data_IF_754126103187
#
_entry.id   IF_754126103187
#
_cell.length_a   1.000
_cell.length_b   1.000
_cell.length_c   1.000
_cell.angle_alpha   90.00
_cell.angle_beta   90.00
_cell.angle_gamma   90.00
#
_symmetry.space_group_name_H-M   'P 1'
#
loop_
_entity.id
_entity.type
_entity.pdbx_description
1 polymer ?
#
# COMPACT_ATOMS: atom_id res chain seq x y z
N UNK A 1 56.06 135.00 -10.70
CA UNK A 1 55.34 136.40 -11.86
C UNK A 1 53.75 135.38 -11.38
N UNK A 2 53.21 136.72 -10.94
CA UNK A 2 51.98 136.09 -10.59
C UNK A 2 50.85 135.72 -11.80
N UNK A 3 50.62 134.13 -11.36
CA UNK A 3 49.37 133.46 -12.02
C UNK A 3 48.27 133.75 -11.63
N UNK A 4 47.28 134.77 -11.44
CA UNK A 4 46.05 135.29 -10.63
C UNK A 4 45.38 135.93 -12.07
N UNK A 5 44.28 134.99 -11.66
CA UNK A 5 42.88 135.95 -12.83
C UNK A 5 42.02 136.50 -11.58
N UNK A 6 41.55 137.30 -12.21
CA UNK A 6 40.48 137.78 -11.28
C UNK A 6 39.08 137.40 -12.08
N UNK A 7 38.16 136.72 -11.21
CA UNK A 7 36.83 136.30 -11.46
C UNK A 7 36.03 137.31 -11.93
N UNK A 8 35.53 137.31 -13.18
CA UNK A 8 34.03 138.48 -13.56
C UNK A 8 32.96 138.85 -12.65
N UNK A 9 32.54 137.66 -12.23
CA UNK A 9 31.38 137.38 -11.50
C UNK A 9 31.18 137.92 -9.94
N UNK A 10 32.78 137.80 -9.14
CA UNK A 10 32.81 137.53 -7.90
C UNK A 10 34.16 138.85 -7.30
N UNK A 11 34.73 138.89 -8.39
CA UNK A 11 36.03 139.93 -7.75
C UNK A 11 37.03 138.98 -7.25
N UNK A 12 36.72 137.39 -7.09
CA UNK A 12 37.87 136.80 -6.23
C UNK A 12 39.47 136.87 -6.96
N UNK A 13 40.42 136.49 -6.69
CA UNK A 13 42.00 135.97 -7.00
C UNK A 13 41.95 134.64 -7.18
N UNK A 14 42.02 133.81 -8.24
CA UNK A 14 41.81 132.90 -8.69
C UNK A 14 43.53 132.76 -9.35
N UNK A 15 44.30 131.52 -8.28
CA UNK A 15 45.91 131.13 -9.08
C UNK A 15 45.53 130.15 -9.67
N UNK A 16 45.66 130.45 -11.14
CA UNK A 16 45.63 129.33 -11.90
C UNK A 16 46.90 128.18 -12.02
N UNK A 17 48.08 128.61 -10.91
CA UNK A 17 48.67 127.41 -11.00
C UNK A 17 48.15 126.07 -10.11
N UNK A 18 47.55 127.17 -8.73
CA UNK A 18 46.61 126.35 -7.26
C UNK A 18 45.80 125.02 -8.25
N UNK A 19 44.91 125.74 -9.23
CA UNK A 19 43.50 125.14 -9.67
C UNK A 19 44.00 123.91 -10.63
N UNK A 20 45.26 124.77 -11.25
CA UNK A 20 45.69 123.58 -12.54
C UNK A 20 46.31 122.39 -11.65
N UNK A 21 47.01 122.42 -10.78
CA UNK A 21 47.41 121.74 -9.68
C UNK A 21 46.24 120.52 -8.86
N UNK A 22 44.84 121.26 -8.72
CA UNK A 22 44.10 120.41 -8.57
C UNK A 22 43.87 119.27 -9.15
N UNK A 23 43.52 120.38 -10.38
CA UNK A 23 43.17 119.31 -11.48
C UNK A 23 43.62 118.11 -12.07
N UNK A 24 45.08 118.19 -11.85
CA UNK A 24 45.60 117.08 -12.26
C UNK A 24 46.43 116.29 -11.20
N UNK A 25 45.72 116.77 -9.63
CA UNK A 25 45.56 115.79 -8.58
C UNK A 25 44.27 115.10 -8.88
N UNK A 26 43.62 115.51 -9.33
CA UNK A 26 42.43 114.73 -9.44
C UNK A 26 41.83 113.75 -10.21
N UNK A 27 42.73 114.27 -11.50
CA UNK A 27 42.36 113.67 -12.55
C UNK A 27 43.88 112.35 -12.04
N UNK A 28 44.97 112.06 -11.52
CA UNK A 28 45.47 111.37 -11.36
C UNK A 28 44.75 110.00 -10.36
N UNK A 29 44.05 111.15 -9.23
CA UNK A 29 43.16 110.43 -8.16
C UNK A 29 42.23 109.57 -8.51
N UNK A 30 41.54 110.00 -10.15
CA UNK A 30 40.58 109.26 -10.60
C UNK A 30 41.16 108.20 -11.30
N UNK A 31 42.48 108.13 -12.12
CA UNK A 31 42.99 107.47 -12.92
C UNK A 31 43.39 106.50 -11.84
N UNK A 32 44.10 106.35 -10.46
CA UNK A 32 44.27 105.12 -9.70
C UNK A 32 43.12 104.79 -8.77
N UNK A 33 42.03 105.77 -8.92
CA UNK A 33 40.86 104.41 -8.15
C UNK A 33 40.01 103.88 -9.39
N UNK A 34 40.47 104.49 -10.92
CA UNK A 34 39.86 103.71 -12.12
C UNK A 34 40.82 102.28 -12.14
N UNK A 35 41.77 102.13 -11.95
CA UNK A 35 43.08 100.94 -12.11
C UNK A 35 42.93 99.98 -10.42
N UNK A 36 42.53 100.73 -9.34
CA UNK A 36 41.99 99.96 -8.13
C UNK A 36 40.73 98.87 -8.31
N UNK A 37 39.78 100.01 -8.96
CA UNK A 37 38.23 99.02 -9.15
C UNK A 37 38.53 98.02 -10.46
N UNK A 38 38.89 98.26 -11.51
CA UNK A 38 39.62 97.28 -12.20
C UNK A 38 40.25 96.20 -11.74
N UNK A 39 41.49 96.26 -10.82
CA UNK A 39 42.31 95.39 -10.42
C UNK A 39 41.24 94.22 -9.50
N UNK A 40 40.61 95.46 -8.57
CA UNK A 40 39.47 94.64 -7.52
C UNK A 40 38.47 93.96 -8.62
N UNK A 41 37.89 94.26 -9.54
CA UNK A 41 36.63 93.36 -10.69
C UNK A 41 37.51 92.28 -10.79
N UNK A 42 38.59 92.21 -11.79
CA UNK A 42 39.66 91.15 -11.93
C UNK A 42 39.69 90.25 -10.85
N UNK A 43 40.32 90.46 -9.66
CA UNK A 43 40.34 89.52 -8.60
C UNK A 43 39.36 88.88 -8.39
N UNK A 44 38.09 89.82 -8.12
CA UNK A 44 36.31 89.47 -8.16
C UNK A 44 36.01 88.19 -8.44
N UNK A 45 36.28 88.66 -10.50
CA UNK A 45 36.22 87.49 -11.19
C UNK A 45 37.15 86.13 -11.41
N UNK A 46 37.96 86.46 -10.96
CA UNK A 46 39.34 85.16 -10.93
C UNK A 46 38.68 84.61 -9.45
N UNK A 47 38.54 84.92 -8.68
CA UNK A 47 38.30 84.49 -7.62
C UNK A 47 36.24 83.65 -7.41
N UNK A 48 35.59 84.51 -8.49
CA UNK A 48 34.41 83.70 -9.21
C UNK A 48 35.04 82.52 -9.96
N UNK A 49 35.36 82.60 -10.86
CA UNK A 49 35.71 82.03 -11.74
C UNK A 49 36.05 80.26 -11.13
N UNK A 50 37.31 80.58 -9.95
CA UNK A 50 37.64 79.75 -9.19
C UNK A 50 36.92 78.96 -8.10
N UNK A 51 36.08 79.62 -7.69
CA UNK A 51 34.53 79.50 -7.28
C UNK A 51 33.81 78.35 -7.66
N UNK A 52 33.56 78.61 -9.11
CA UNK A 52 32.85 77.86 -9.92
C UNK A 52 33.72 76.20 -10.57
N UNK A 53 34.69 76.58 -10.58
CA UNK A 53 35.46 74.97 -10.72
C UNK A 53 35.45 74.24 -9.97
N UNK A 54 35.53 75.07 -8.05
CA UNK A 54 35.68 74.06 -7.23
C UNK A 54 34.62 73.62 -6.93
N UNK A 55 33.27 74.26 -6.66
CA UNK A 55 32.12 73.93 -7.16
C UNK A 55 31.82 72.51 -7.90
N UNK A 56 32.06 72.94 -9.14
CA UNK A 56 31.95 71.59 -9.79
C UNK A 56 32.78 70.31 -9.95
N UNK A 57 34.00 70.62 -9.54
CA UNK A 57 35.02 69.39 -9.25
C UNK A 57 34.31 68.67 -7.74
N UNK A 58 33.50 69.23 -7.24
CA UNK A 58 33.21 68.99 -5.83
C UNK A 58 31.79 68.29 -6.04
N UNK A 59 31.12 68.49 -6.90
CA UNK A 59 29.60 68.11 -7.70
C UNK A 59 30.38 66.69 -8.20
N UNK A 60 30.82 66.36 -8.90
CA UNK A 60 31.66 65.56 -9.98
C UNK A 60 32.33 64.87 -8.65
N UNK A 61 33.27 64.70 -7.84
CA UNK A 61 33.82 63.92 -6.96
C UNK A 61 32.04 63.55 -5.72
N UNK A 62 31.31 63.98 -6.01
CA UNK A 62 29.97 63.29 -4.69
C UNK A 62 29.87 62.48 -5.74
N UNK A 63 28.91 62.87 -7.11
CA UNK A 63 28.39 62.00 -8.15
C UNK A 63 29.16 60.55 -8.18
N UNK A 64 30.62 60.74 -8.16
CA UNK A 64 31.26 59.32 -8.40
C UNK A 64 31.45 58.64 -7.28
N UNK A 65 31.36 59.72 -5.71
CA UNK A 65 31.41 58.37 -4.95
C UNK A 65 29.97 58.05 -4.44
N UNK A 66 28.82 59.16 -4.79
CA UNK A 66 27.28 58.26 -4.77
C UNK A 66 27.04 57.17 -5.66
N UNK A 67 27.74 57.00 -6.92
CA UNK A 67 27.91 56.01 -7.97
C UNK A 67 28.56 54.37 -7.65
N UNK A 68 29.71 54.90 -7.08
CA UNK A 68 30.28 53.75 -6.93
C UNK A 68 29.74 53.38 -5.13
N UNK A 69 29.88 54.40 -4.42
CA UNK A 69 28.56 53.15 -3.15
C UNK A 69 27.29 52.41 -3.76
N UNK A 70 26.83 53.05 -4.47
CA UNK A 70 25.70 52.58 -5.40
C UNK A 70 26.18 51.30 -5.66
N UNK A 71 26.87 50.99 -6.70
CA UNK A 71 27.52 49.84 -7.31
C UNK A 71 27.88 49.10 -6.41
N UNK A 72 28.78 49.32 -5.19
CA UNK A 72 28.94 48.45 -4.25
C UNK A 72 27.92 47.65 -3.46
N UNK A 73 26.90 48.46 -2.83
CA UNK A 73 25.67 48.04 -2.47
C UNK A 73 24.79 46.95 -3.08
N UNK A 74 24.85 47.20 -4.55
CA UNK A 74 24.15 46.61 -5.71
C UNK A 74 24.76 45.43 -5.81
N UNK A 75 26.19 45.25 -5.82
CA UNK A 75 27.28 44.22 -5.92
C UNK A 75 26.61 43.24 -4.34
N UNK A 76 26.85 43.87 -3.35
CA UNK A 76 26.33 43.09 -1.99
C UNK A 76 24.78 42.50 -2.35
N UNK A 77 23.98 43.54 -2.92
CA UNK A 77 22.76 42.88 -2.44
C UNK A 77 22.41 41.69 -3.68
N UNK A 78 23.48 41.93 -5.13
CA UNK A 78 23.05 40.34 -5.84
C UNK A 78 23.52 39.40 -5.53
N UNK A 79 24.62 39.86 -4.33
CA UNK A 79 25.48 38.53 -3.86
C UNK A 79 24.52 37.53 -2.72
N UNK A 80 24.28 38.84 -1.92
CA UNK A 80 22.99 38.21 -0.73
C UNK A 80 21.93 37.41 -1.71
N UNK A 81 21.32 37.46 -2.56
CA UNK A 81 20.27 37.73 -3.50
C UNK A 81 21.20 36.04 -3.98
N UNK A 82 21.91 35.54 -4.32
CA UNK A 82 22.13 34.54 -5.19
C UNK A 82 22.85 33.51 -4.06
N UNK A 83 23.21 33.92 -2.96
CA UNK A 83 23.72 33.17 -1.56
C UNK A 83 21.94 32.78 -0.76
N UNK A 84 21.25 33.50 -1.09
CA UNK A 84 19.87 32.91 -0.66
C UNK A 84 18.99 32.04 -1.16
N UNK A 85 19.11 32.60 -2.70
CA UNK A 85 18.67 31.48 -3.73
C UNK A 85 19.19 29.91 -4.04
N UNK A 86 20.19 30.11 -3.77
CA UNK A 86 21.44 28.80 -2.93
C UNK A 86 20.85 28.16 -2.30
N UNK A 87 20.66 28.74 -0.92
CA UNK A 87 20.20 28.31 0.16
C UNK A 87 18.67 27.54 0.14
N UNK A 88 18.19 28.56 -0.74
CA UNK A 88 17.00 28.04 -0.99
C UNK A 88 16.33 26.95 -1.75
N UNK A 89 17.54 26.79 -3.02
CA UNK A 89 16.76 25.33 -3.62
C UNK A 89 17.82 24.33 -2.97
N UNK A 90 18.74 24.03 -1.98
CA UNK A 90 19.27 23.23 -1.46
C UNK A 90 18.36 22.95 -0.10
N UNK A 91 17.43 23.58 0.65
CA UNK A 91 16.48 23.74 1.64
C UNK A 91 15.23 22.70 0.84
N UNK A 92 15.05 23.10 -0.23
CA UNK A 92 13.78 22.73 -1.04
C UNK A 92 14.39 21.38 -1.46
N UNK A 93 15.87 20.87 -1.63
CA UNK A 93 16.01 19.63 -2.31
C UNK A 93 15.91 18.86 -0.85
N UNK A 94 16.24 19.35 0.19
CA UNK A 94 16.82 18.56 1.50
C UNK A 94 15.09 18.05 2.31
N UNK A 95 14.23 18.94 1.91
CA UNK A 95 12.94 18.74 2.13
C UNK A 95 11.91 18.11 1.45
N UNK A 96 12.69 17.91 0.07
CA UNK A 96 11.82 16.93 -1.09
C UNK A 96 12.58 15.54 -0.83
N UNK A 97 13.50 15.11 -0.17
CA UNK A 97 14.18 13.99 0.46
C UNK A 97 13.91 13.58 1.23
N UNK A 98 13.74 14.49 2.48
CA UNK A 98 13.31 13.78 3.61
C UNK A 98 12.00 13.40 3.49
N UNK A 99 11.32 14.84 3.05
CA UNK A 99 9.51 13.88 3.14
C UNK A 99 9.33 13.03 2.33
N UNK A 100 10.13 12.07 0.71
CA UNK A 100 10.43 10.92 0.08
C UNK A 100 10.54 9.56 1.55
N UNK A 101 11.65 9.95 2.38
CA UNK A 101 12.20 8.86 2.78
C UNK A 101 11.34 8.70 4.16
N UNK A 102 10.24 9.92 5.04
CA UNK A 102 9.09 10.02 6.14
C UNK A 102 7.98 9.79 5.46
N UNK A 103 7.49 9.72 3.77
CA UNK A 103 6.65 9.11 3.49
C UNK A 103 6.38 7.76 3.43
N UNK A 104 7.55 7.05 2.98
CA UNK A 104 8.04 5.74 2.92
C UNK A 104 7.45 4.68 4.26
N UNK A 105 7.98 5.43 5.11
CA UNK A 105 8.26 4.64 6.23
C UNK A 105 6.72 5.03 7.16
N UNK A 106 6.10 5.97 6.87
CA UNK A 106 4.64 6.65 7.41
C UNK A 106 3.49 5.49 6.16
N UNK A 107 4.00 4.67 4.96
CA UNK A 107 3.47 3.92 4.23
C UNK A 107 3.27 2.68 5.48
N UNK A 108 4.22 2.22 5.43
CA UNK A 108 4.35 1.00 5.93
C UNK A 108 3.79 0.94 7.80
N UNK A 109 3.70 2.02 8.18
CA UNK A 109 3.46 2.22 9.20
C UNK A 109 1.96 2.12 9.81
N UNK A 110 1.51 2.98 8.62
CA UNK A 110 -0.20 2.84 8.20
C UNK A 110 -1.02 1.42 7.78
N UNK A 111 0.14 0.80 6.80
CA UNK A 111 -0.39 -0.75 6.43
C UNK A 111 -0.39 -1.60 7.91
N UNK A 112 0.37 -1.54 8.59
CA UNK A 112 0.48 -2.42 9.57
C UNK A 112 -0.56 -1.89 10.59
N UNK A 113 -0.83 -0.36 10.87
CA UNK A 113 -1.64 -0.09 11.75
C UNK A 113 -3.39 -0.68 11.39
N UNK A 114 -3.32 -0.24 10.18
CA UNK A 114 -4.97 -1.19 9.63
C UNK A 114 -4.83 -2.27 9.31
N UNK A 115 -3.66 -3.06 8.75
CA UNK A 115 -4.07 -4.76 9.15
C UNK A 115 -4.09 -4.98 10.63
N UNK A 116 -3.81 -4.25 11.52
CA UNK A 116 -4.26 -4.97 13.16
C UNK A 116 -5.20 -4.54 13.09
N UNK A 117 -5.81 -3.76 12.99
CA UNK A 117 -7.31 -2.55 13.16
C UNK A 117 -8.09 -3.79 13.02
N UNK A 118 -8.20 -3.98 10.95
CA UNK A 118 -8.87 -4.91 10.54
C UNK A 118 -8.83 -6.58 10.77
N UNK A 119 -8.04 -6.89 11.41
CA UNK A 119 -7.38 -8.14 11.53
C UNK A 119 -6.79 -8.34 13.35
N UNK A 120 -7.51 -7.99 14.10
CA UNK A 120 -7.16 -8.41 15.38
C UNK A 120 -6.41 -9.75 15.95
N UNK A 121 -6.92 -10.94 14.99
CA UNK A 121 -6.56 -12.33 15.45
C UNK A 121 -5.44 -12.56 14.61
N UNK A 122 -5.22 -11.94 13.55
CA UNK A 122 -4.11 -12.18 12.97
C UNK A 122 -2.43 -11.36 13.60
N UNK A 123 -1.06 -12.50 13.33
CA UNK A 123 -0.30 -12.08 13.80
C UNK A 123 0.62 -11.41 12.98
N UNK A 124 0.87 -9.81 12.82
CA UNK A 124 1.19 -9.08 12.03
C UNK A 124 2.90 -8.97 12.93
N UNK A 125 4.39 -9.57 12.06
CA UNK A 125 4.77 -8.90 12.17
C UNK A 125 5.63 -8.46 11.45
N UNK A 126 6.97 -7.48 11.39
CA UNK A 126 8.17 -6.69 10.86
C UNK A 126 8.84 -7.96 10.67
N UNK A 127 9.37 -7.80 9.35
CA UNK A 127 10.78 -9.04 8.61
C UNK A 127 11.85 -7.94 9.05
N UNK A 128 12.59 -9.03 9.85
CA UNK A 128 13.85 -8.25 10.94
C UNK A 128 14.38 -7.84 9.42
N UNK A 129 15.00 -6.39 10.07
CA UNK A 129 16.39 -5.31 9.10
C UNK A 129 17.35 -6.01 8.87
N UNK A 130 17.36 -6.84 8.11
CA UNK A 130 18.57 -7.64 7.76
C UNK A 130 18.67 -8.99 6.68
N UNK A 131 17.58 -9.33 6.31
CA UNK A 131 16.88 -10.21 5.73
C UNK A 131 15.80 -9.27 4.19
N UNK A 132 16.27 -9.44 3.03
CA UNK A 132 15.92 -7.95 2.37
C UNK A 132 14.55 -8.48 1.84
N UNK A 133 13.76 -7.86 2.11
CA UNK A 133 12.71 -7.53 0.60
C UNK A 133 11.33 -7.34 1.09
N UNK A 134 11.13 -7.61 2.09
CA UNK A 134 9.30 -7.58 2.49
C UNK A 134 9.55 -7.01 4.26
N UNK A 135 8.33 -5.44 3.94
CA UNK A 135 8.28 -4.74 5.15
C UNK A 135 7.17 -5.44 6.14
N UNK A 136 6.46 -6.53 5.67
CA UNK A 136 5.14 -6.99 7.01
C UNK A 136 5.04 -8.38 6.72
N UNK A 137 4.96 -9.55 7.19
CA UNK A 137 4.36 -10.81 7.42
C UNK A 137 3.11 -10.92 8.56
N UNK A 138 2.44 -11.07 7.62
CA UNK A 138 0.97 -11.46 8.08
C UNK A 138 0.58 -13.25 8.43
N UNK A 139 0.81 -13.28 9.59
CA UNK A 139 -0.09 -15.08 9.98
C UNK A 139 -1.39 -14.92 9.85
N UNK A 140 -2.19 -15.70 9.00
CA UNK A 140 -3.59 -15.56 9.28
C UNK A 140 -4.34 -16.42 10.18
N UNK A 141 -5.10 -16.48 10.89
CA UNK A 141 -5.44 -17.15 11.80
C UNK A 141 -7.44 -17.34 12.08
N UNK A 142 -7.43 -18.28 12.03
CA UNK A 142 -8.92 -18.47 12.17
C UNK A 142 -9.53 -18.33 13.31
N UNK A 143 -10.96 -18.34 13.18
CA UNK A 143 -11.90 -18.41 14.91
C UNK A 143 -11.06 -19.12 16.38
N UNK A 144 -10.90 -20.15 15.64
CA UNK A 144 -10.35 -21.31 16.48
C UNK A 144 -8.83 -21.13 17.13
N UNK A 145 -8.32 -20.18 17.04
CA UNK A 145 -6.33 -19.95 16.82
C UNK A 145 -5.49 -20.84 16.01
N UNK A 146 -6.55 -21.03 14.89
CA UNK A 146 -5.31 -22.30 13.87
C UNK A 146 -4.96 -21.40 13.03
N UNK A 147 -3.77 -20.91 12.53
CA UNK A 147 -2.65 -20.90 11.14
C UNK A 147 -3.07 -21.52 10.51
N UNK A 148 -3.65 -20.56 9.18
CA UNK A 148 -4.34 -20.92 8.19
C UNK A 148 -3.50 -20.61 6.86
N UNK A 149 -2.73 -19.64 7.21
CA UNK A 149 -1.65 -19.33 6.05
C UNK A 149 -0.68 -17.93 6.20
N UNK A 150 -0.14 -17.53 5.24
CA UNK A 150 1.27 -16.32 5.51
C UNK A 150 0.69 -15.58 4.07
N UNK A 151 0.97 -14.28 4.62
CA UNK A 151 0.90 -13.15 3.39
C UNK A 151 1.98 -12.35 3.90
N UNK A 152 3.14 -12.14 2.93
CA UNK A 152 4.02 -11.01 2.92
C UNK A 152 3.47 -9.72 2.18
N UNK A 153 3.75 -9.14 2.60
CA UNK A 153 3.46 -7.54 2.25
C UNK A 153 4.61 -6.87 1.85
N UNK A 154 4.42 -5.77 0.76
CA UNK A 154 5.73 -5.20 0.19
C UNK A 154 4.70 -3.41 0.20
N UNK A 155 5.47 -2.63 0.70
CA UNK A 155 5.24 -1.44 0.24
C UNK A 155 6.14 -0.62 -0.80
N UNK A 156 5.62 0.23 -1.40
CA UNK A 156 6.28 1.14 -2.70
C UNK A 156 6.26 2.72 -2.77
N UNK A 157 6.50 3.53 -2.08
CA UNK A 157 6.17 4.80 -2.62
C UNK A 157 7.46 5.41 -3.50
N UNK A 158 7.12 4.81 -4.81
CA UNK A 158 8.38 5.01 -6.06
C UNK A 158 7.41 4.92 -7.05
N UNK A 159 8.30 5.41 -8.41
CA UNK A 159 7.90 5.07 -10.12
C UNK A 159 7.74 3.66 -9.78
N UNK A 160 6.59 3.12 -10.50
CA UNK A 160 6.75 1.79 -10.54
C UNK A 160 7.69 0.93 -11.49
N UNK A 161 8.50 -0.26 -10.76
CA UNK A 161 9.61 -0.99 -11.43
C UNK A 161 8.92 -2.83 -11.58
N UNK A 162 8.78 -3.17 -12.94
CA UNK A 162 8.70 -4.89 -13.12
C UNK A 162 9.29 -5.64 -12.04
N UNK A 163 11.14 -5.16 -11.70
CA UNK A 163 11.87 -5.61 -11.02
C UNK A 163 11.19 -5.82 -9.81
N UNK A 164 10.59 -4.99 -9.11
CA UNK A 164 9.34 -4.96 -7.30
C UNK A 164 9.26 -6.77 -7.56
N UNK A 165 8.32 -7.46 -8.21
CA UNK A 165 8.16 -8.34 -8.98
C UNK A 165 8.58 -9.62 -8.26
N UNK A 166 9.55 -9.36 -9.28
CA UNK A 166 11.16 -10.63 -8.72
C UNK A 166 11.42 -10.52 -8.05
N UNK A 167 11.67 -9.63 -7.12
CA UNK A 167 12.32 -9.10 -5.60
C UNK A 167 11.78 -9.96 -4.92
N UNK A 168 10.18 -9.48 -4.82
CA UNK A 168 9.14 -9.96 -3.43
C UNK A 168 8.59 -11.51 -3.77
N UNK A 169 8.83 -12.38 -5.49
CA UNK A 169 8.62 -13.36 -5.40
C UNK A 169 10.15 -13.89 -4.66
N UNK A 170 11.37 -13.73 -4.21
CA UNK A 170 12.27 -14.55 -3.51
C UNK A 170 12.20 -14.76 -2.56
N UNK A 171 11.46 -13.21 -1.77
CA UNK A 171 10.85 -12.94 -0.53
C UNK A 171 10.66 -13.97 -0.05
N UNK A 172 8.67 -13.75 -0.92
CA UNK A 172 7.89 -15.15 -0.55
C UNK A 172 8.88 -16.53 -0.52
N UNK A 173 9.38 -16.98 -1.00
CA UNK A 173 10.06 -18.08 -1.24
C UNK A 173 11.31 -18.23 0.41
N UNK A 174 11.78 -17.58 0.60
CA UNK A 174 12.30 -17.04 1.74
C UNK A 174 12.02 -17.48 3.11
N UNK A 175 10.59 -16.16 3.19
CA UNK A 175 10.01 -16.46 4.58
C UNK A 175 8.54 -17.69 4.08
N UNK A 176 8.57 -18.46 3.07
CA UNK A 176 7.77 -19.86 2.80
C UNK A 176 6.34 -19.12 3.03
N UNK A 177 5.96 -17.64 2.48
CA UNK A 177 4.90 -17.13 2.44
C UNK A 177 3.83 -17.66 1.37
N UNK A 178 2.43 -17.91 1.84
CA UNK A 178 1.48 -18.69 0.96
C UNK A 178 0.99 -17.79 -0.22
N UNK A 179 0.97 -16.15 0.33
CA UNK A 179 0.38 -15.59 -0.68
C UNK A 179 1.71 -14.24 -0.55
N UNK A 180 1.98 -13.31 -1.83
CA UNK A 180 2.61 -12.31 -2.08
C UNK A 180 1.44 -10.78 -1.77
N UNK A 181 2.00 -9.90 -1.71
CA UNK A 181 1.11 -8.49 -2.03
C UNK A 181 2.21 -7.43 -2.08
N UNK A 182 2.11 -6.78 -2.64
CA UNK A 182 2.31 -5.35 -3.65
C UNK A 182 1.67 -4.15 -3.53
N UNK A 183 2.12 -3.48 -2.50
CA UNK A 183 1.34 -1.74 -2.47
C UNK A 183 1.77 -1.24 -2.85
N UNK A 184 1.24 0.20 -3.62
CA UNK A 184 2.09 0.95 -4.44
C UNK A 184 1.14 1.81 -4.89
N UNK A 185 1.80 3.51 -4.59
CA UNK A 185 1.00 4.52 -4.49
C UNK A 185 1.15 4.72 -6.39
N UNK A 186 1.94 4.42 -6.91
CA UNK A 186 2.11 4.79 -8.35
C UNK A 186 2.57 2.84 -9.48
N UNK A 187 0.78 2.93 -9.71
CA UNK A 187 0.19 1.76 -10.05
C UNK A 187 0.80 1.63 -11.53
N UNK A 188 1.63 0.37 -12.18
CA UNK A 188 1.13 0.36 -13.48
C UNK A 188 0.05 0.67 -14.34
N UNK A 189 0.46 1.31 -15.76
CA UNK A 189 -0.53 2.28 -16.78
C UNK A 189 -1.97 0.90 -17.12
N UNK A 190 -1.45 -0.47 -17.28
CA UNK A 190 -2.58 -1.25 -17.08
C UNK A 190 -3.70 -1.31 -16.10
N UNK A 191 -3.19 -1.33 -14.52
CA UNK A 191 -3.70 -1.29 -13.78
C UNK A 191 -4.25 0.04 -13.06
N UNK A 192 -6.00 0.15 -12.56
CA UNK A 192 -6.48 0.45 -11.70
C UNK A 192 -6.87 0.83 -10.25
N UNK A 193 -6.62 -0.48 -9.88
CA UNK A 193 -7.59 -0.78 -8.61
C UNK A 193 -6.29 -1.88 -7.94
N UNK A 194 -6.41 -2.92 -8.67
CA UNK A 194 -5.86 -4.01 -8.21
C UNK A 194 -5.54 -5.08 -9.57
N UNK A 195 -4.50 -5.94 -9.22
CA UNK A 195 -4.25 -7.13 -10.37
C UNK A 195 -3.21 -8.12 -9.71
N UNK A 196 -4.14 -9.26 -10.60
CA UNK A 196 -2.82 -10.82 -9.93
C UNK A 196 -1.55 -10.36 -11.38
N UNK A 197 -0.71 -10.97 -11.30
CA UNK A 197 0.46 -10.10 -11.57
C UNK A 197 1.51 -11.52 -11.73
N UNK A 198 1.86 -12.41 -12.71
CA UNK A 198 2.59 -13.37 -12.11
C UNK A 198 3.05 -13.72 -10.67
N UNK A 199 2.00 -14.28 -9.97
CA UNK A 199 2.25 -15.00 -8.83
C UNK A 199 2.11 -13.67 -7.60
N UNK A 200 1.97 -12.60 -7.88
CA UNK A 200 1.59 -11.39 -7.08
C UNK A 200 0.62 -10.96 -7.16
N UNK A 201 -0.06 -10.27 -5.82
CA UNK A 201 -1.24 -9.16 -5.87
C UNK A 201 -0.26 -7.74 -6.01
N UNK A 202 -0.50 -6.92 -6.66
CA UNK A 202 -0.69 -5.83 -6.75
C UNK A 202 -1.75 -4.63 -6.50
N UNK A 203 -1.49 -3.76 -5.34
CA UNK A 203 -2.53 -3.11 -5.53
C UNK A 203 -2.60 -1.61 -5.26
N UNK A 204 -3.07 -0.49 -5.11
CA UNK A 204 -3.19 0.60 -4.76
C UNK A 204 -3.40 0.57 -3.30
N UNK A 205 -2.77 1.58 -2.36
CA UNK A 205 -2.84 1.96 -1.20
C UNK A 205 -4.36 1.98 -1.04
N UNK A 206 -5.40 2.25 -1.55
CA UNK A 206 -6.60 2.52 -1.28
C UNK A 206 -7.28 1.43 -1.45
N UNK A 207 -6.81 0.34 -1.48
CA UNK A 207 -7.50 -1.20 -2.06
C UNK A 207 -6.79 -2.64 -1.78
N UNK A 208 -6.04 -2.15 -0.79
CA UNK A 208 -5.17 -3.05 0.07
C UNK A 208 -6.21 -4.04 1.43
N UNK A 209 -6.70 -2.74 1.83
CA UNK A 209 -7.82 -4.06 2.76
C UNK A 209 -8.76 -4.52 2.52
N UNK A 210 -9.60 -4.52 1.45
CA UNK A 210 -10.36 -4.97 0.23
C UNK A 210 -10.02 -6.36 0.29
N UNK A 211 -8.69 -6.76 -0.69
CA UNK A 211 -7.98 -7.57 -1.01
C UNK A 211 -7.46 -8.06 0.04
N UNK A 212 -7.13 -7.43 1.49
CA UNK A 212 -6.62 -8.41 2.56
C UNK A 212 -8.07 -9.52 2.67
N UNK A 213 -8.56 -8.89 2.98
CA UNK A 213 -10.17 -9.72 3.18
C UNK A 213 -10.71 -10.68 2.98
N UNK A 214 -10.53 -10.86 1.10
CA UNK A 214 -10.77 -11.70 0.38
C UNK A 214 -9.78 -12.91 0.45
N UNK A 215 -8.05 -12.15 0.27
CA UNK A 215 -6.88 -13.24 0.30
C UNK A 215 -7.07 -14.09 1.92
N UNK A 216 -7.41 -13.59 2.46
CA UNK A 216 -7.58 -13.66 4.40
C UNK A 216 -9.14 -15.26 3.81
N UNK A 217 -9.97 -14.96 3.54
CA UNK A 217 -11.07 -15.71 3.02
C UNK A 217 -10.45 -17.03 2.41
N UNK A 218 -9.98 -17.00 1.35
CA UNK A 218 -8.99 -17.32 0.49
C UNK A 218 -8.38 -18.70 1.06
N UNK A 219 -7.13 -18.16 2.13
CA UNK A 219 -6.12 -18.62 2.58
C UNK A 219 -7.17 -19.64 3.85
N UNK A 220 -8.01 -18.99 5.02
CA UNK A 220 -8.74 -19.98 5.55
C UNK A 220 -9.94 -20.92 4.91
N UNK A 221 -10.64 -21.01 3.87
CA UNK A 221 -11.09 -22.13 3.09
C UNK A 221 -10.36 -22.89 2.77
N UNK A 222 -9.17 -22.65 2.11
CA UNK A 222 -8.02 -23.55 1.67
C UNK A 222 -7.77 -24.64 2.62
N UNK A 223 -7.19 -23.69 3.87
CA UNK A 223 -6.88 -24.92 5.27
C UNK A 223 -8.21 -25.31 5.48
N UNK A 224 -9.32 -25.52 5.18
CA UNK A 224 -10.29 -25.79 5.28
C UNK A 224 -10.60 -27.29 5.38
N UNK A 225 -10.61 -27.15 3.55
CA UNK A 225 -10.52 -27.82 2.65
C UNK A 225 -9.00 -29.06 2.43
N UNK A 226 -8.38 -28.73 2.91
CA UNK A 226 -7.22 -29.57 3.53
C UNK A 226 -7.55 -30.09 4.69
N UNK A 227 -7.61 -29.50 5.74
CA UNK A 227 -8.14 -30.21 6.83
C UNK A 227 -9.06 -31.23 6.93
N UNK A 228 -10.20 -31.27 5.65
CA UNK A 228 -11.61 -31.73 5.57
C UNK A 228 -11.23 -33.31 4.67
N UNK A 229 -10.02 -33.12 3.38
CA UNK A 229 -9.83 -33.72 2.82
C UNK A 229 -8.83 -34.96 3.50
N UNK A 230 -7.60 -34.16 4.76
CA UNK A 230 -6.79 -35.37 5.24
C UNK A 230 -7.92 -36.08 6.52
N UNK A 231 -9.31 -35.72 7.00
CA UNK A 231 -10.04 -36.52 7.52
C UNK A 231 -10.94 -37.55 7.29
N UNK A 232 -11.35 -37.27 5.49
CA UNK A 232 -11.68 -38.27 4.65
C UNK A 232 -10.44 -39.43 4.39
N UNK A 233 -9.09 -38.86 4.17
CA UNK A 233 -8.12 -40.30 3.60
C UNK A 233 -7.74 -40.68 4.90
N UNK A 234 -7.58 -40.67 6.13
CA UNK A 234 -7.38 -41.18 7.10
C UNK A 234 -8.54 -41.89 7.46
N UNK A 235 -9.65 -41.54 7.59
CA UNK A 235 -11.16 -42.59 7.74
C UNK A 235 -11.46 -43.33 6.11
N UNK A 236 -10.99 -43.30 5.10
CA UNK A 236 -10.91 -43.88 4.22
C UNK A 236 -9.37 -45.24 4.47
N UNK A 237 -8.22 -44.81 5.17
CA UNK A 237 -7.66 -45.76 5.43
C UNK A 237 -7.99 -46.91 6.78
N UNK A 238 -8.56 -46.03 7.44
CA UNK A 238 -8.98 -46.63 8.92
C UNK A 238 -10.01 -48.03 7.95
N UNK A 239 -11.03 -47.30 7.12
CA UNK A 239 -11.71 -48.35 6.57
C UNK A 239 -11.33 -49.39 5.64
N UNK A 240 -10.72 -49.60 5.53
CA UNK A 240 -9.71 -50.36 4.13
C UNK A 240 -8.71 -51.22 5.13
N UNK A 241 -8.26 -50.57 6.20
CA UNK A 241 -7.60 -51.69 6.85
C UNK A 241 -8.51 -52.46 7.90
N UNK A 242 -9.56 -51.80 7.99
CA UNK A 242 -10.61 -52.91 8.49
C UNK A 242 -11.31 -53.28 7.57
N UNK A 243 -11.42 -53.49 6.33
CA UNK A 243 -12.12 -54.16 5.46
C UNK A 243 -11.40 -55.30 4.83
N UNK A 244 -10.35 -54.76 4.55
CA UNK A 244 -8.72 -56.14 4.49
C UNK A 244 -8.24 -56.52 5.68
N UNK A 245 -8.46 -55.99 7.02
CA UNK A 245 -8.13 -57.10 8.26
C UNK A 245 -8.73 -58.31 9.00
N UNK A 246 -8.10 -58.88 9.19
CA UNK A 246 -8.46 -60.51 9.61
C UNK A 246 -9.20 -60.62 10.19
N UNK A 247 -9.73 -58.90 11.18
CA UNK A 247 -11.03 -59.14 11.63
C UNK A 247 -12.36 -59.33 11.16
N UNK A 248 -12.87 -58.57 9.90
CA UNK A 248 -13.50 -58.87 9.52
C UNK A 248 -13.90 -59.90 8.37
N UNK A 249 -12.98 -60.51 8.44
CA UNK A 249 -12.78 -61.85 7.08
C UNK A 249 -13.81 -62.57 8.47
N UNK A 250 -12.59 -62.76 9.76
CA UNK A 250 -13.62 -63.64 10.73
C UNK A 250 -14.58 -63.68 10.85
N UNK A 251 -15.42 -62.20 10.90
CA UNK A 251 -16.62 -62.16 11.03
C UNK A 251 -17.46 -62.19 9.53
N UNK A 252 -17.12 -62.44 8.61
CA UNK A 252 -18.09 -62.62 7.54
C UNK A 252 -17.76 -64.67 7.63
N UNK A 253 -16.73 -65.00 7.78
CA UNK A 253 -16.32 -66.36 8.10
C UNK A 253 -17.25 -67.15 9.19
N UNK A 254 -17.69 -66.84 10.10
CA UNK A 254 -18.77 -66.99 11.18
C UNK A 254 -19.72 -66.95 10.85
N UNK A 255 -20.26 -66.10 10.22
CA UNK A 255 -21.42 -66.05 9.66
C UNK A 255 -21.90 -66.68 8.23
N UNK A 256 -21.07 -67.48 7.64
CA UNK A 256 -20.99 -68.56 6.72
C UNK A 256 -21.29 -69.54 7.14
N UNK A 257 -20.61 -70.06 7.96
CA UNK A 257 -20.45 -71.46 8.93
C UNK A 257 -21.89 -71.50 9.41
N UNK A 258 -22.25 -70.37 10.16
CA UNK A 258 -23.44 -70.18 10.85
C UNK A 258 -24.57 -70.54 9.75
N UNK A 259 -24.58 -70.05 8.63
CA UNK A 259 -25.71 -70.40 7.79
C UNK A 259 -25.41 -71.48 7.22
N UNK A 260 -23.95 -72.01 6.89
CA UNK A 260 -24.26 -74.05 6.62
C UNK A 260 -24.87 -74.72 7.36
N UNK A 261 -24.59 -74.39 8.79
CA UNK A 261 -25.75 -75.05 9.71
C UNK A 261 -26.36 -75.48 9.73
N UNK A 262 -26.83 -73.85 9.93
CA UNK A 262 -28.86 -74.02 9.52
C UNK A 262 -29.15 -74.25 7.92
N UNK A 263 -28.33 -74.29 7.23
CA UNK A 263 -29.04 -74.86 5.43
C UNK A 263 -29.24 -76.66 5.86
N UNK A 264 -27.81 -77.25 6.38
CA UNK A 264 -27.61 -78.97 6.50
C UNK A 264 -29.08 -79.19 7.71
N UNK A 265 -29.13 -78.43 9.07
CA UNK A 265 -30.10 -78.95 9.42
C UNK A 265 -31.51 -79.01 9.10
N UNK A 266 -31.79 -77.66 8.04
CA UNK A 266 -33.22 -77.63 7.34
C UNK A 266 -33.47 -78.61 6.24
N UNK A 267 -32.17 -79.18 5.67
CA UNK A 267 -31.85 -80.31 4.58
C UNK A 267 -32.21 -81.55 5.40
N UNK A 268 -31.69 -82.05 6.38
CA UNK A 268 -32.28 -82.79 7.58
C UNK A 268 -33.60 -83.35 7.89
N UNK A 269 -34.31 -82.15 8.22
CA UNK A 269 -35.54 -81.98 8.89
C UNK A 269 -36.38 -82.39 7.40
N UNK A 270 -35.97 -81.72 6.19
CA UNK A 270 -36.89 -81.98 4.83
C UNK A 270 -37.01 -83.44 4.77
N UNK A 271 -35.77 -84.36 5.02
CA UNK A 271 -35.46 -85.53 4.79
C UNK A 271 -36.23 -86.31 5.84
N UNK A 272 -36.39 -86.11 7.20
CA UNK A 272 -36.63 -86.94 8.12
C UNK A 272 -38.50 -86.57 8.06
N UNK A 273 -39.07 -85.42 7.65
CA UNK A 273 -40.52 -84.91 7.46
C UNK A 273 -40.87 -85.85 6.25
N UNK A 274 -39.63 -85.72 5.06
CA UNK A 274 -40.36 -86.77 3.84
C UNK A 274 -40.36 -88.19 4.07
N UNK A 275 -39.69 -88.89 4.69
CA UNK A 275 -39.90 -90.20 5.56
C UNK A 275 -41.11 -90.39 6.37
N UNK A 276 -41.26 -89.72 7.21
CA UNK A 276 -42.79 -89.27 8.41
C UNK A 276 -43.69 -89.78 7.62
N UNK A 277 -44.01 -88.46 6.31
CA UNK A 277 -45.26 -88.66 6.09
C UNK A 277 -45.27 -90.11 5.03
N UNK A 278 -44.25 -90.58 4.60
CA UNK A 278 -44.99 -91.78 3.73
C UNK A 278 -44.71 -92.90 4.92
N UNK A 279 -44.53 -92.68 5.90
CA UNK A 279 -44.94 -93.82 6.82
C UNK A 279 -46.37 -93.31 7.40
N UNK A 280 -46.51 -92.52 7.71
CA UNK A 280 -48.23 -91.82 8.07
C UNK A 280 -49.27 -92.01 6.96
N UNK A 281 -48.80 -91.91 5.47
CA UNK A 281 -50.00 -92.34 4.44
C UNK A 281 -49.45 -93.42 4.20
N UNK A 282 -49.28 -94.18 4.39
CA UNK A 282 -48.91 -95.94 3.80
C UNK A 282 -50.21 -96.45 5.33
N UNK A 283 -49.94 -96.40 6.54
CA UNK A 283 -50.58 -96.65 7.54
C UNK A 283 -52.24 -95.75 7.20
N UNK A 284 -52.37 -94.93 7.12
CA UNK A 284 -53.95 -94.36 6.45
C UNK A 284 -54.20 -95.09 5.39
N UNK A 285 -53.65 -95.18 4.40
CA UNK A 285 -54.18 -95.79 3.70
C UNK A 285 -54.34 -97.75 3.84
N UNK A 286 -53.90 -97.56 4.39
CA UNK A 286 -54.06 -99.64 5.10
C UNK A 286 -55.60 -99.38 5.69
N UNK A 287 -55.39 -98.28 6.51
CA UNK A 287 -57.04 -98.01 7.66
C UNK A 287 -57.89 -97.91 6.86
N UNK A 288 -57.72 -96.90 6.02
CA UNK A 288 -58.82 -96.93 4.51
C UNK A 288 -59.31 -98.30 3.83
N UNK A 289 -58.61 -98.73 3.30
CA UNK A 289 -58.60 -100.08 2.77
C UNK A 289 -59.02 -101.53 3.52
N UNK A 290 -58.91 -101.47 4.99
CA UNK A 290 -59.55 -102.47 6.09
C UNK A 290 -60.95 -102.14 5.78
N UNK A 291 -60.93 -100.52 5.99
CA UNK A 291 -62.62 -100.13 6.51
C UNK A 291 -63.23 -99.96 5.02
N UNK A 292 -62.89 -100.23 4.17
CA UNK A 292 -63.71 -100.47 2.56
C UNK A 292 -64.01 -102.17 2.55
N UNK A 293 -62.94 -102.83 3.03
CA UNK A 293 -62.62 -104.14 2.72
C UNK A 293 -64.21 -104.82 3.81
N UNK A 294 -64.32 -104.08 5.02
CA UNK A 294 -64.91 -104.58 5.69
C UNK A 294 -66.41 -104.02 5.76
N UNK A 295 -66.30 -102.82 4.98
CA UNK A 295 -67.78 -102.41 4.46
C UNK A 295 -68.26 -103.44 2.76
N UNK A 296 -67.35 -103.77 2.28
CA UNK A 296 -67.76 -104.77 1.23
C UNK A 296 -68.29 -106.32 1.58
N UNK A 297 -67.35 -106.68 2.74
CA UNK A 297 -67.77 -108.02 3.57
C UNK A 297 -69.28 -107.99 4.19
N UNK A 298 -69.47 -106.61 4.82
CA UNK A 298 -70.64 -106.51 5.35
C UNK A 298 -72.00 -106.29 4.49
N UNK A 299 -71.63 -106.06 3.41
CA UNK A 299 -73.18 -105.95 2.44
C UNK A 299 -72.66 -107.04 1.66
N UNK A 300 -71.43 -108.15 1.66
CA UNK A 300 -72.22 -109.44 1.29
C UNK A 300 -72.93 -110.40 1.61
N UNK A 301 -72.54 -110.19 3.39
CA UNK A 301 -73.39 -110.93 4.48
C UNK A 301 -74.86 -110.68 4.35
N UNK A 302 -74.59 -109.47 4.42
CA UNK A 302 -76.36 -108.69 4.95
C UNK A 302 -77.53 -108.43 3.67
N UNK A 303 -76.62 -108.46 2.68
CA UNK A 303 -77.34 -108.58 1.34
C UNK A 303 -78.35 -107.03 0.65
N UNK A 304 -77.47 -105.85 0.63
CA UNK A 304 -78.06 -104.86 0.13
C UNK A 304 -78.67 -103.66 1.17
N UNK A 305 -78.35 -104.15 2.27
CA UNK A 305 -79.50 -103.33 3.06
C UNK A 305 -78.56 -103.09 4.40
N UNK A 306 -77.43 -102.28 4.29
CA UNK A 306 -76.76 -101.56 5.28
C UNK A 306 -77.31 -100.06 4.61
N UNK A 307 -76.98 -99.07 6.01
CA UNK A 307 -77.16 -97.68 5.46
C UNK A 307 -76.03 -97.05 4.97
N UNK A 308 -75.29 -96.52 3.50
CA UNK A 308 -74.56 -96.41 3.12
C UNK A 308 -74.20 -94.98 4.03
N UNK A 309 -72.60 -95.13 4.46
CA UNK A 309 -71.94 -94.35 4.91
C UNK A 309 -70.69 -92.96 4.33
N UNK A 310 -71.68 -92.17 3.67
CA UNK A 310 -71.49 -90.77 2.67
C UNK A 310 -70.05 -90.53 2.58
N UNK A 311 -69.71 -90.69 3.81
CA UNK A 311 -67.50 -90.12 4.27
C UNK A 311 -67.04 -91.23 3.83
N UNK A 312 -66.60 -92.62 3.14
CA UNK A 312 -66.04 -93.31 2.79
C UNK A 312 -65.94 -93.31 0.69
N UNK A 313 -66.59 -92.94 0.61
CA UNK A 313 -66.45 -92.80 -1.46
C UNK A 313 -65.88 -91.53 -1.76
N UNK A 314 -65.27 -90.08 -1.29
CA UNK A 314 -64.04 -89.76 -1.90
C UNK A 314 -62.71 -90.45 -1.62
#
# INVERSE_FOLDING_TARGET
MANTITCKNCGAIIDVAEELAHDVRESVSLEERRKAKAEIEKLQTEMRNKFLEDKEKIKEDERLRFQDEHKLKDLENFKKMQDVLKANEELKRKLEQGSQQTQGESLELTLEQELKKEFPQDTISEVKKGVRGADLLQEVVDKLNRNCGTIIWESKNAKWSDTWISKLKEDQRQSKSDLAVLVTVDLPKDIKTYNFRNGIWICSHKFFVPLAIALRFNLVNIYFEKQNAVNIDSKMKVLYEYLTGNEFKLRVEGIVESFGVLQDDIEKEKRWFAGKWARQEKEIRKVIDHTHGMYGDLQGVTGRALPEIKSLEE
#
